data_IF_032611870073
#
_entry.id   IF_032611870073
#
_cell.length_a   1.000
_cell.length_b   1.000
_cell.length_c   1.000
_cell.angle_alpha   90.00
_cell.angle_beta   90.00
_cell.angle_gamma   90.00
#
_symmetry.space_group_name_H-M   'P 1'
#
loop_
_entity.id
_entity.type
_entity.pdbx_description
1 polymer ?
#
# COMPACT_ATOMS: atom_id res chain seq x y z
N UNK A 1 -17.22 23.77 -60.69
CA UNK A 1 -16.59 23.05 -60.24
C UNK A 1 -15.61 23.56 -58.85
N UNK A 2 -16.52 22.85 -57.62
CA UNK A 2 -16.35 23.55 -56.05
C UNK A 2 -15.30 21.98 -55.94
N UNK A 3 -14.01 22.22 -55.04
CA UNK A 3 -13.01 21.34 -55.05
C UNK A 3 -13.59 21.53 -53.23
N UNK A 4 -13.96 20.63 -52.64
CA UNK A 4 -14.13 20.38 -51.44
C UNK A 4 -13.19 19.66 -51.13
N UNK A 5 -11.77 20.28 -49.97
CA UNK A 5 -11.05 20.05 -49.18
C UNK A 5 -11.56 19.74 -47.65
N UNK A 6 -11.83 18.72 -47.96
CA UNK A 6 -11.70 18.10 -46.55
C UNK A 6 -10.08 17.64 -45.59
N UNK A 7 -10.59 18.65 -44.76
CA UNK A 7 -8.96 18.10 -44.13
C UNK A 7 -8.97 17.14 -43.31
N UNK A 8 -8.64 16.15 -42.77
CA UNK A 8 -8.59 15.15 -42.03
C UNK A 8 -7.72 15.61 -41.11
N UNK A 9 -7.96 15.96 -39.48
CA UNK A 9 -7.74 16.29 -39.02
C UNK A 9 -6.91 14.76 -37.97
N UNK A 10 -6.31 14.68 -38.14
CA UNK A 10 -5.40 13.08 -37.41
C UNK A 10 -5.50 13.51 -35.82
N UNK A 11 -6.00 12.93 -34.83
CA UNK A 11 -5.96 13.27 -33.58
C UNK A 11 -5.03 12.08 -33.05
N UNK A 12 -3.88 12.60 -32.51
CA UNK A 12 -3.08 11.86 -32.45
C UNK A 12 -3.30 11.95 -30.77
N UNK A 13 -3.87 10.19 -30.00
CA UNK A 13 -4.23 10.08 -28.85
C UNK A 13 -3.00 9.64 -28.48
N UNK A 14 -2.46 10.80 -27.62
CA UNK A 14 -1.23 10.64 -26.74
C UNK A 14 -1.24 9.73 -25.42
N UNK A 15 -1.55 8.14 -25.51
CA UNK A 15 -1.87 7.93 -24.35
C UNK A 15 -0.88 7.57 -23.30
N UNK A 16 -0.66 8.73 -22.41
CA UNK A 16 -0.44 9.14 -21.06
C UNK A 16 0.13 7.58 -20.40
N UNK A 17 1.62 6.56 -21.27
CA UNK A 17 1.88 5.94 -20.22
C UNK A 17 2.57 6.46 -18.75
N UNK A 18 1.76 6.68 -17.79
CA UNK A 18 2.84 6.28 -16.29
C UNK A 18 3.65 5.54 -16.18
N UNK A 19 4.84 5.65 -15.52
CA UNK A 19 6.08 5.51 -15.93
C UNK A 19 5.55 4.66 -14.67
N UNK A 20 6.36 3.03 -14.10
CA UNK A 20 6.49 2.48 -12.79
C UNK A 20 7.05 3.35 -11.97
N UNK A 21 6.69 3.21 -10.71
CA UNK A 21 7.50 3.72 -9.36
C UNK A 21 8.77 2.58 -9.09
N UNK A 22 9.77 3.42 -9.65
CA UNK A 22 11.04 2.52 -9.17
C UNK A 22 12.15 2.73 -8.18
N UNK A 23 11.81 3.91 -7.86
CA UNK A 23 12.14 5.06 -6.89
C UNK A 23 11.63 4.56 -5.40
N UNK A 24 10.10 4.03 -5.01
CA UNK A 24 10.13 3.82 -3.71
C UNK A 24 10.20 2.02 -3.42
N UNK A 25 10.37 1.81 -1.96
CA UNK A 25 10.61 0.62 -2.05
C UNK A 25 9.65 0.43 -0.57
N UNK A 26 8.77 -0.09 -0.49
CA UNK A 26 7.88 -0.48 0.81
C UNK A 26 8.59 -1.83 1.52
N UNK A 27 9.17 -1.80 2.34
CA UNK A 27 9.82 -3.23 3.85
C UNK A 27 8.76 -3.17 4.94
N UNK A 28 8.15 -4.47 4.79
CA UNK A 28 7.26 -4.36 6.01
C UNK A 28 7.95 -6.10 6.89
N UNK A 29 8.03 -5.94 8.05
CA UNK A 29 8.33 -6.73 9.34
C UNK A 29 6.77 -7.27 9.70
N UNK A 30 6.91 -8.68 9.54
CA UNK A 30 6.04 -9.47 10.34
C UNK A 30 6.03 -9.71 11.37
N UNK A 31 7.68 -9.78 11.78
CA UNK A 31 7.84 -9.76 13.02
C UNK A 31 7.67 -8.73 13.97
N UNK A 32 8.18 -7.32 13.65
CA UNK A 32 7.22 -5.63 14.43
C UNK A 32 6.44 -5.61 13.98
N UNK A 33 5.52 -5.96 13.06
CA UNK A 33 4.18 -5.48 12.81
C UNK A 33 4.35 -3.91 12.47
N UNK A 34 5.71 -3.85 11.81
CA UNK A 34 6.04 -2.37 11.03
C UNK A 34 5.68 -2.49 9.70
N UNK A 35 5.62 -1.53 8.92
CA UNK A 35 5.94 -1.09 7.59
C UNK A 35 7.06 0.08 7.50
N UNK A 36 7.77 0.02 6.82
CA UNK A 36 9.15 1.38 6.35
C UNK A 36 8.88 1.41 4.98
N UNK A 37 9.41 2.84 4.44
CA UNK A 37 9.38 2.97 3.16
C UNK A 37 10.35 4.06 2.79
N UNK A 38 10.84 3.89 2.05
CA UNK A 38 12.45 4.43 1.51
C UNK A 38 12.08 4.51 -0.15
N UNK A 39 12.39 5.96 -0.03
CA UNK A 39 13.07 6.60 -1.30
C UNK A 39 14.33 6.14 -1.76
N UNK A 40 14.70 5.39 -2.72
CA UNK A 40 16.04 5.50 -3.64
C UNK A 40 17.25 4.70 -1.96
N UNK A 41 16.69 3.85 -1.28
CA UNK A 41 17.04 3.34 -0.22
C UNK A 41 17.43 4.17 1.06
N UNK A 42 17.10 5.46 0.83
CA UNK A 42 16.83 5.81 2.14
C UNK A 42 15.25 6.26 2.86
N UNK A 43 15.36 6.06 4.32
CA UNK A 43 14.05 5.43 5.12
C UNK A 43 13.41 7.25 5.03
N UNK A 44 12.51 7.07 4.56
CA UNK A 44 11.60 8.13 4.46
C UNK A 44 10.64 8.09 5.97
N UNK A 45 9.74 6.76 5.92
CA UNK A 45 8.88 6.73 7.11
C UNK A 45 8.62 5.52 7.43
N UNK A 46 8.15 5.79 8.77
CA UNK A 46 7.74 4.03 9.50
C UNK A 46 6.13 3.88 10.00
N UNK A 47 5.68 3.17 9.69
CA UNK A 47 4.17 2.75 10.32
C UNK A 47 3.82 1.68 11.16
N UNK A 48 3.04 1.69 12.18
CA UNK A 48 2.27 -0.02 12.60
C UNK A 48 1.47 -0.34 12.05
N UNK A 49 1.55 -1.39 11.53
CA UNK A 49 0.66 -1.90 10.52
C UNK A 49 0.31 -3.36 11.74
N UNK A 50 -0.31 -3.96 10.76
CA UNK A 50 -1.48 -5.34 11.10
C UNK A 50 -1.22 -6.40 10.22
N UNK A 51 -0.73 -7.52 10.51
CA UNK A 51 -0.59 -8.74 9.63
C UNK A 51 -1.81 -9.92 9.90
N UNK A 52 -1.74 -10.65 9.45
CA UNK A 52 -1.92 -12.34 9.36
C UNK A 52 -2.00 -12.82 10.70
N UNK A 53 -3.17 -12.97 11.30
CA UNK A 53 -3.42 -13.83 12.87
C UNK A 53 -3.12 -15.14 12.43
N UNK A 54 -3.21 -15.72 11.24
CA UNK A 54 -2.99 -16.79 10.76
C UNK A 54 -1.72 -17.40 10.51
N UNK A 55 -0.96 -16.52 10.72
CA UNK A 55 0.43 -16.59 10.55
C UNK A 55 1.18 -16.46 8.73
N UNK A 56 2.48 -16.71 8.00
CA UNK A 56 2.60 -16.33 7.07
C UNK A 56 2.89 -18.03 6.08
N UNK A 57 2.08 -17.27 4.86
CA UNK A 57 2.44 -18.15 3.42
C UNK A 57 1.62 -17.51 2.65
N UNK A 58 1.44 -17.91 1.20
CA UNK A 58 0.50 -18.20 -0.04
C UNK A 58 -0.36 -19.13 -0.64
N UNK A 59 -1.06 -19.49 0.36
CA UNK A 59 -1.30 -21.02 -0.28
C UNK A 59 -2.86 -20.54 -0.90
N UNK A 60 -3.59 -20.71 -1.97
CA UNK A 60 -4.66 -20.49 -2.16
C UNK A 60 -5.81 -20.69 -1.13
N UNK A 61 -6.97 -19.73 -0.72
CA UNK A 61 -7.89 -19.65 0.38
C UNK A 61 -7.23 -19.54 1.23
N UNK A 62 -6.31 -19.83 1.65
CA UNK A 62 -5.25 -19.56 3.41
C UNK A 62 -5.69 -17.76 3.48
N UNK A 63 -5.50 -17.56 4.73
CA UNK A 63 -6.02 -15.84 5.43
C UNK A 63 -4.62 -15.66 5.74
N UNK A 64 -3.36 -15.97 5.23
CA UNK A 64 -2.13 -15.94 5.50
C UNK A 64 -1.29 -14.93 4.81
N UNK A 65 -0.72 -14.19 5.45
CA UNK A 65 0.12 -13.29 5.21
C UNK A 65 1.57 -13.70 4.00
N UNK A 66 1.62 -13.43 2.85
CA UNK A 66 2.79 -13.82 2.16
C UNK A 66 3.94 -13.01 1.93
N UNK A 67 5.16 -14.15 2.08
CA UNK A 67 6.58 -13.31 2.08
C UNK A 67 7.64 -13.18 0.81
N UNK A 68 8.19 -12.51 0.91
CA UNK A 68 9.23 -12.31 -0.04
C UNK A 68 9.04 -10.86 -1.19
N UNK A 69 9.39 -10.57 -2.25
CA UNK A 69 9.26 -9.70 -3.37
C UNK A 69 7.83 -9.71 -3.74
N UNK A 70 7.42 -8.75 -3.83
CA UNK A 70 6.50 -7.99 -4.20
C UNK A 70 6.02 -6.86 -4.86
N UNK A 71 4.83 -6.29 -5.45
CA UNK A 71 5.05 -4.82 -6.13
C UNK A 71 3.60 -4.33 -5.94
N UNK A 72 3.52 -3.07 -5.82
CA UNK A 72 1.96 -2.68 -5.96
C UNK A 72 1.43 -2.41 -7.78
N UNK A 73 0.78 -3.46 -7.61
CA UNK A 73 0.32 -3.79 -9.04
C UNK A 73 -0.99 -2.42 -9.47
N UNK A 74 -2.11 -2.20 -8.47
CA UNK A 74 -2.85 -1.05 -8.39
C UNK A 74 -3.20 -0.63 -7.28
N UNK A 75 -3.16 0.79 -7.10
CA UNK A 75 -3.73 2.10 -6.48
C UNK A 75 -5.49 1.83 -6.81
N UNK A 76 -5.91 2.37 -5.20
CA UNK A 76 -7.90 2.40 -5.41
C UNK A 76 -8.17 3.17 -4.22
N UNK A 77 -8.68 4.00 -4.76
CA UNK A 77 -9.18 4.97 -3.73
C UNK A 77 -9.20 6.47 -3.84
N UNK A 78 -8.57 6.93 -4.80
CA UNK A 78 -8.15 8.20 -5.29
C UNK A 78 -9.21 9.49 -4.61
N UNK A 79 -8.68 10.48 -3.56
CA UNK A 79 -9.75 11.55 -3.34
C UNK A 79 -10.79 10.83 -2.03
N UNK A 80 -10.74 9.32 -2.38
CA UNK A 80 -11.45 8.96 -1.34
C UNK A 80 -11.96 9.13 0.18
N UNK A 81 -12.79 9.67 1.05
CA UNK A 81 -12.61 10.58 1.88
C UNK A 81 -12.00 9.21 3.14
N UNK A 82 -11.67 9.43 4.05
CA UNK A 82 -11.17 8.80 5.50
C UNK A 82 -12.23 7.65 6.12
N UNK A 83 -11.79 6.25 6.40
CA UNK A 83 -12.96 5.72 6.26
C UNK A 83 -14.13 5.03 5.33
N UNK A 84 -13.95 5.43 4.19
CA UNK A 84 -14.46 5.59 2.84
C UNK A 84 -14.79 3.97 2.76
N UNK A 85 -15.85 3.10 2.62
CA UNK A 85 -15.69 1.65 2.60
C UNK A 85 -15.64 0.69 0.92
N UNK A 86 -15.09 -0.17 0.81
CA UNK A 86 -14.38 -0.66 -0.52
C UNK A 86 -15.05 -1.86 0.03
N UNK A 87 -16.00 -2.29 -1.14
CA UNK A 87 -16.58 -3.65 -1.36
C UNK A 87 -16.19 -4.11 -2.94
N UNK A 88 -15.44 -5.38 -2.89
CA UNK A 88 -14.92 -5.53 -4.54
C UNK A 88 -14.47 -4.74 -4.86
N UNK A 89 -13.62 -3.87 -4.77
CA UNK A 89 -12.79 -2.66 -4.56
C UNK A 89 -13.67 -1.28 -5.76
N UNK A 90 -14.66 -1.63 -4.91
CA UNK A 90 -15.73 -0.37 -5.30
C UNK A 90 -15.76 0.26 -4.03
N UNK A 91 -16.13 1.74 -4.24
CA UNK A 91 -16.82 2.29 -3.18
C UNK A 91 -18.65 2.22 -3.09
N UNK A 92 -18.36 2.45 -1.60
CA UNK A 92 -19.78 1.50 -1.40
C UNK A 92 -21.10 3.30 -0.69
N UNK A 93 -20.20 4.22 -0.62
CA UNK A 93 -20.93 5.43 -0.14
C UNK A 93 -20.95 5.33 1.31
N UNK A 94 -20.44 4.24 2.34
CA UNK A 94 -20.59 4.53 3.73
C UNK A 94 -19.09 4.72 4.23
N UNK A 95 -19.28 5.31 5.24
CA UNK A 95 -17.88 6.26 6.18
C UNK A 95 -18.07 5.07 7.13
N UNK A 96 -16.83 4.64 7.80
CA UNK A 96 -17.02 4.17 9.40
C UNK A 96 -15.98 4.52 10.00
N UNK A 97 -16.03 5.25 10.63
CA UNK A 97 -14.99 5.65 12.01
C UNK A 97 -14.14 5.11 12.59
N UNK A 98 -12.81 5.06 12.66
CA UNK A 98 -11.98 4.11 13.58
C UNK A 98 -12.28 4.04 14.79
N UNK A 99 -12.29 2.61 14.97
CA UNK A 99 -12.85 1.68 15.79
C UNK A 99 -14.92 1.55 16.69
N UNK A 100 -14.96 1.97 15.66
CA UNK A 100 -16.82 1.83 15.44
C UNK A 100 -16.92 -0.14 15.42
N UNK A 101 -17.54 -0.36 16.57
CA UNK A 101 -18.03 -1.53 16.86
C UNK A 101 -18.71 -2.41 15.78
N UNK A 102 -18.66 -3.44 15.59
CA UNK A 102 -19.26 -4.47 14.37
C UNK A 102 -18.27 -5.10 13.37
N UNK A 103 -18.18 -4.26 12.05
CA UNK A 103 -17.40 -5.43 11.12
C UNK A 103 -16.12 -4.84 10.69
N UNK A 104 -15.33 -5.11 10.08
CA UNK A 104 -13.62 -4.68 9.76
C UNK A 104 -13.91 -4.90 8.41
N UNK A 105 -14.56 -3.81 7.76
CA UNK A 105 -14.07 -3.22 6.02
C UNK A 105 -12.74 -3.19 5.65
N UNK A 106 -12.55 -3.38 4.54
CA UNK A 106 -11.71 -2.69 3.64
C UNK A 106 -12.18 -0.96 3.53
N UNK A 107 -11.21 0.01 3.98
CA UNK A 107 -11.64 1.28 4.33
C UNK A 107 -10.51 2.36 3.76
N UNK A 108 -11.12 3.38 3.31
CA UNK A 108 -9.51 4.80 3.11
C UNK A 108 -8.94 4.46 1.33
N UNK A 109 -7.67 3.44 0.80
CA UNK A 109 -7.16 2.96 0.31
C UNK A 109 -6.88 1.65 0.27
N UNK A 110 -6.78 1.08 -1.22
CA UNK A 110 -5.94 0.32 -1.36
C UNK A 110 -4.68 0.25 -2.01
N UNK A 111 -3.59 -0.50 -1.71
CA UNK A 111 -2.60 -0.58 -2.55
C UNK A 111 -2.56 -2.08 -2.80
N UNK A 112 -2.92 -2.88 -3.75
CA UNK A 112 -3.28 -3.73 -4.39
C UNK A 112 -1.98 -4.56 -4.35
N UNK A 113 -1.37 -5.51 -4.08
CA UNK A 113 0.06 -6.42 -4.12
C UNK A 113 0.03 -7.19 -4.99
N UNK A 114 1.00 -7.87 -6.16
CA UNK A 114 1.35 -8.63 -6.79
C UNK A 114 2.45 -9.41 -6.46
N UNK A 115 2.48 -10.78 -6.13
CA UNK A 115 3.81 -11.09 -6.14
C UNK A 115 4.93 -11.64 -7.36
N UNK A 116 6.32 -11.34 -7.05
CA UNK A 116 7.26 -11.37 -8.16
C UNK A 116 8.00 -12.85 -7.99
N UNK A 117 7.50 -13.93 -7.09
CA UNK A 117 8.24 -14.58 -6.88
C UNK A 117 7.28 -15.88 -6.90
N UNK A 118 7.92 -16.98 -6.94
CA UNK A 118 6.82 -18.52 -7.33
C UNK A 118 6.52 -18.53 -6.08
N UNK A 119 6.64 -18.37 -5.05
CA UNK A 119 5.73 -18.42 -3.20
C UNK A 119 5.34 -17.47 -2.93
N UNK A 120 4.83 -16.43 -3.67
CA UNK A 120 3.97 -15.80 -3.46
C UNK A 120 3.05 -15.30 -4.62
N UNK A 121 3.57 -15.84 -5.60
CA UNK A 121 2.63 -15.78 -7.15
C UNK A 121 1.12 -15.94 -6.70
N UNK A 122 0.22 -16.14 -5.84
CA UNK A 122 -1.04 -16.18 -5.60
C UNK A 122 -1.84 -14.87 -5.36
N UNK A 123 -0.49 -13.98 -4.51
CA UNK A 123 -0.96 -12.92 -3.65
C UNK A 123 -1.79 -11.73 -4.46
N UNK A 124 -2.02 -11.66 -5.94
CA UNK A 124 -2.93 -10.89 -6.51
C UNK A 124 -3.94 -11.28 -6.88
N UNK A 125 -4.47 -12.64 -6.91
CA UNK A 125 -5.51 -13.92 -7.14
C UNK A 125 -6.03 -13.69 -5.92
N UNK A 126 -5.00 -13.76 -4.68
CA UNK A 126 -6.00 -13.62 -3.53
C UNK A 126 -5.76 -12.36 -2.74
N UNK A 127 -5.87 -11.57 -3.56
CA UNK A 127 -6.20 -9.98 -3.32
C UNK A 127 -5.90 -10.06 -1.65
N UNK A 128 -4.75 -9.92 -1.62
CA UNK A 128 -3.82 -9.13 -0.54
C UNK A 128 -3.26 -7.80 -1.00
N UNK A 129 -3.99 -7.36 0.05
CA UNK A 129 -3.49 -5.30 0.10
C UNK A 129 -2.96 -4.96 1.17
N UNK A 130 -2.06 -3.94 0.58
CA UNK A 130 -2.20 -2.94 2.16
C UNK A 130 -3.54 -1.51 2.19
N UNK A 131 -3.98 -1.72 2.95
CA UNK A 131 -4.99 -0.84 3.08
C UNK A 131 -5.55 -0.04 4.40
N UNK A 132 -6.65 0.62 4.88
CA UNK A 132 -7.00 1.11 5.94
C UNK A 132 -8.02 0.16 6.46
N UNK A 133 -7.75 0.08 7.86
CA UNK A 133 -9.00 -0.64 8.56
C UNK A 133 -9.51 0.41 9.63
N UNK A 134 -10.85 -0.16 9.94
CA UNK A 134 -11.62 0.96 11.28
C UNK A 134 -11.36 -0.01 12.54
N UNK A 135 -10.75 -1.41 12.59
CA UNK A 135 -10.03 -1.73 13.55
C UNK A 135 -8.89 -1.23 14.11
N UNK A 136 -8.68 0.18 14.17
CA UNK A 136 -7.30 0.59 13.91
C UNK A 136 -6.75 0.18 15.57
N UNK A 137 -7.34 -0.09 16.81
CA UNK A 137 -6.96 -0.37 17.93
C UNK A 137 -6.00 -1.81 18.22
N UNK A 138 -6.33 -2.75 16.76
CA UNK A 138 -5.55 -3.59 16.38
C UNK A 138 -3.90 -3.77 15.69
N UNK A 139 -4.03 -2.19 15.15
CA UNK A 139 -2.74 -2.13 14.81
C UNK A 139 -2.07 -2.25 15.71
N UNK A 140 -0.13 -2.53 14.89
CA UNK A 140 0.81 -3.31 16.16
C UNK A 140 0.59 -4.65 16.59
N UNK A 141 -0.41 -5.64 15.91
CA UNK A 141 -0.18 -6.79 16.56
C UNK A 141 -1.40 -7.75 15.14
N UNK A 142 -0.55 -8.96 15.53
CA UNK A 142 -1.19 -9.86 14.05
C UNK A 142 -2.79 -10.16 14.37
N UNK A 143 -3.32 -9.62 13.50
CA UNK A 143 -5.02 -9.63 13.59
C UNK A 143 -5.66 -9.70 12.24
N UNK A 144 -5.22 -9.46 11.17
CA UNK A 144 -5.45 -9.21 10.05
C UNK A 144 -6.04 -11.27 9.57
N UNK A 145 -6.63 -11.11 8.05
CA UNK A 145 -6.58 -11.89 7.03
C UNK A 145 -6.12 -12.52 6.28
N UNK A 146 -4.53 -11.93 6.12
CA UNK A 146 -3.64 -12.07 5.09
C UNK A 146 -3.44 -10.55 4.67
N UNK A 147 -3.93 -10.08 4.48
CA UNK A 147 -3.97 -8.41 4.07
C UNK A 147 -2.36 -7.57 4.98
N UNK A 148 -2.00 -6.58 5.26
CA UNK A 148 -1.48 -5.39 5.69
C UNK A 148 -2.36 -4.36 5.86
N UNK A 149 -2.84 -4.02 7.03
CA UNK A 149 -3.98 -3.51 7.76
C UNK A 149 -3.22 -2.21 8.32
N UNK A 150 -3.22 -0.53 7.92
CA UNK A 150 -3.04 0.73 8.40
C UNK A 150 -4.09 1.62 8.85
N UNK A 151 -3.46 2.13 10.06
CA UNK A 151 -4.61 3.48 10.63
C UNK A 151 -4.96 3.84 8.93
N UNK A 152 -6.36 4.64 8.79
CA UNK A 152 -6.85 5.58 7.90
C UNK A 152 -5.71 6.45 7.61
N UNK A 153 -5.05 7.29 8.27
CA UNK A 153 -4.11 8.39 7.97
C UNK A 153 -2.76 7.87 7.56
N UNK A 154 -2.57 6.67 8.20
CA UNK A 154 -1.38 6.18 7.61
C UNK A 154 -1.23 5.96 6.18
N UNK A 155 -2.07 4.84 5.93
CA UNK A 155 -2.53 4.27 4.34
C UNK A 155 -2.94 5.57 3.42
N UNK A 156 -3.21 6.56 4.02
CA UNK A 156 -3.02 7.70 2.68
C UNK A 156 -2.20 8.55 2.88
N UNK A 157 -1.20 9.04 4.02
CA UNK A 157 0.02 9.21 3.98
C UNK A 157 0.84 8.72 2.68
N UNK A 158 0.91 6.86 2.83
CA UNK A 158 1.57 5.77 2.29
C UNK A 158 1.59 5.78 0.77
N UNK A 159 -0.05 5.63 0.27
CA UNK A 159 -0.51 5.99 -0.36
C UNK A 159 -0.13 7.01 -1.87
N UNK A 160 0.15 8.32 -0.85
CA UNK A 160 0.46 9.94 -2.20
C UNK A 160 1.71 9.27 -1.94
N UNK A 161 2.78 8.69 -1.26
CA UNK A 161 4.33 8.57 -1.46
C UNK A 161 4.69 7.34 -2.78
N UNK A 162 3.54 6.42 -2.40
CA UNK A 162 4.29 5.24 -3.45
C UNK A 162 3.36 5.12 -5.12
N UNK A 163 3.83 4.75 -6.08
CA UNK A 163 3.06 4.58 -6.98
C UNK A 163 3.19 2.84 -7.40
N UNK A 164 2.28 3.39 -8.58
CA UNK A 164 2.21 1.35 -9.59
C UNK A 164 3.36 1.28 -9.80
N UNK A 165 3.99 -0.20 -9.71
CA UNK A 165 5.35 -0.44 -9.83
C UNK A 165 6.34 -0.14 -8.63
N UNK A 166 5.91 0.22 -7.49
CA UNK A 166 6.55 0.07 -5.88
C UNK A 166 7.12 -0.84 -5.58
N UNK A 167 8.37 -1.53 -5.16
CA UNK A 167 8.43 -2.77 -4.89
C UNK A 167 8.18 -2.10 -3.25
N UNK A 168 7.62 -4.12 -3.02
CA UNK A 168 7.72 -4.53 -1.62
C UNK A 168 8.46 -5.41 -1.03
N UNK A 169 8.69 -5.16 -0.16
CA UNK A 169 9.35 -7.10 0.45
C UNK A 169 8.46 -6.54 2.03
N UNK A 170 8.17 -8.27 2.03
CA UNK A 170 7.80 -8.69 3.44
C UNK A 170 8.74 -10.02 4.22
N UNK A 171 8.70 -9.41 4.97
CA UNK A 171 9.75 -10.15 6.12
C UNK A 171 9.43 -10.70 7.37
N UNK A 172 9.88 -11.84 7.73
CA UNK A 172 9.69 -12.62 9.32
C UNK A 172 10.92 -11.65 10.08
N UNK A 173 11.52 -10.48 9.83
CA UNK A 173 12.81 -10.21 10.49
C UNK A 173 12.38 -9.28 10.98
N UNK A 174 13.01 -8.34 11.54
CA UNK A 174 12.87 -7.24 11.99
C UNK A 174 13.85 -6.26 10.93
N UNK A 175 13.03 -4.54 11.19
CA UNK A 175 13.07 -3.67 9.97
C UNK A 175 14.73 -3.20 9.97
N UNK A 176 15.49 -3.23 10.50
CA UNK A 176 16.77 -3.62 11.09
C UNK A 176 17.90 -3.83 10.00
N UNK A 177 17.59 -5.09 10.05
CA UNK A 177 18.20 -6.80 9.48
C UNK A 177 17.58 -6.54 7.81
N UNK A 178 16.25 -5.63 7.21
CA UNK A 178 16.35 -5.81 6.51
C UNK A 178 15.99 -4.86 5.39
N UNK A 179 16.78 -3.80 6.09
CA UNK A 179 16.85 -2.78 4.98
C UNK A 179 18.29 -2.32 5.29
N UNK A 180 19.14 -2.11 4.04
CA UNK A 180 20.76 -2.30 4.00
C UNK A 180 20.92 -0.80 4.36
N UNK A 181 21.67 -0.45 5.54
CA UNK A 181 21.97 0.95 6.14
C UNK A 181 21.28 1.08 7.70
N UNK A 182 20.59 1.03 7.65
CA UNK A 182 19.92 0.90 9.03
C UNK A 182 20.40 0.46 10.08
N UNK A 183 21.40 -1.34 9.98
CA UNK A 183 22.56 -1.36 10.88
C UNK A 183 23.50 -0.78 11.00
N UNK A 184 23.75 0.17 9.91
CA UNK A 184 25.21 0.68 10.19
C UNK A 184 24.97 1.90 10.59
N UNK A 185 24.10 2.52 11.27
CA UNK A 185 24.29 3.24 12.48
C UNK A 185 24.53 4.74 12.17
N UNK A 186 23.72 5.32 10.79
CA UNK A 186 23.63 6.74 10.82
C UNK A 186 22.53 7.40 11.42
N UNK A 187 22.71 7.72 12.45
CA UNK A 187 21.98 9.06 13.49
C UNK A 187 20.89 9.58 12.61
N UNK A 188 19.78 9.35 12.88
CA UNK A 188 18.87 10.02 12.44
C UNK A 188 18.87 11.61 12.91
N UNK A 189 19.00 12.07 11.84
CA UNK A 189 18.35 13.57 12.02
C UNK A 189 17.25 13.93 12.21
N UNK A 190 16.30 14.69 13.37
CA UNK A 190 15.27 14.59 13.39
C UNK A 190 14.54 15.35 12.51
N UNK A 191 13.47 14.75 11.66
CA UNK A 191 12.68 15.45 10.26
C UNK A 191 12.02 16.40 11.36
N UNK A 192 12.21 18.01 11.06
CA UNK A 192 11.73 18.99 11.48
C UNK A 192 9.72 18.89 11.38
N UNK A 193 9.19 18.60 12.67
CA UNK A 193 8.02 18.73 13.18
C UNK A 193 7.66 19.88 12.62
N UNK A 194 7.22 20.91 11.99
CA UNK A 194 6.45 21.46 11.26
C UNK A 194 5.11 21.77 11.01
N UNK A 195 4.02 22.10 12.16
CA UNK A 195 2.62 21.64 11.87
C UNK A 195 2.37 21.61 10.70
N UNK A 196 1.69 21.33 9.65
CA UNK A 196 0.65 21.65 8.58
C UNK A 196 -0.30 22.20 9.13
N UNK A 197 -0.09 24.02 8.74
CA UNK A 197 -1.08 25.02 8.78
C UNK A 197 -2.17 24.95 7.50
N UNK A 198 -3.70 24.64 7.14
CA UNK A 198 -4.36 24.39 6.41
C UNK A 198 -4.47 25.93 6.33
N UNK A 199 -4.57 26.36 4.61
CA UNK A 199 -5.37 27.62 4.47
C UNK A 199 -6.30 27.26 3.84
#
# INVERSE_FOLDING_TARGET
MRRNNYLLLLGLLLASCVAPDTQHHIVVSTREQKLAVLDRGTLMATYPVSTSKFGLGDYLRSSRTPLGQLEVAKKIGDNAPLGAVFKDRVRTGEIVAPNSPGRDPIVTRILWLRGREAQNANAFGRYIYIHGTPEERLIGMPASYGCIRMRSTDIVQLYNIVGVGAAVTIVEAPLISAIPGLASGHSMSPANTAPFVMR
#
